data_IF_207779012077
#
_entry.id   IF_207779012077
#
_cell.length_a   1.000
_cell.length_b   1.000
_cell.length_c   1.000
_cell.angle_alpha   90.00
_cell.angle_beta   90.00
_cell.angle_gamma   90.00
#
_symmetry.space_group_name_H-M   'P 1'
#
loop_
_entity.id
_entity.type
_entity.pdbx_description
1 polymer ?
#
# COMPACT_ATOMS: atom_id res chain seq x y z
N UNK A 1 3.67 -7.06 -25.19
CA UNK A 1 4.06 -5.59 -24.88
C UNK A 1 3.91 -5.53 -23.60
N UNK A 2 5.27 -4.87 -23.03
CA UNK A 2 5.25 -4.16 -21.66
C UNK A 2 3.82 -3.27 -20.87
N UNK A 3 2.85 -3.76 -19.93
CA UNK A 3 1.78 -3.37 -19.96
C UNK A 3 1.70 -1.82 -19.64
N UNK A 4 2.86 -1.11 -18.26
CA UNK A 4 3.23 -0.29 -18.13
C UNK A 4 4.31 0.76 -18.69
N UNK A 5 4.73 0.28 -20.10
CA UNK A 5 5.97 1.07 -20.77
C UNK A 5 5.69 2.39 -20.29
N UNK A 6 6.87 3.07 -19.64
CA UNK A 6 7.21 4.67 -19.23
C UNK A 6 5.99 5.08 -18.41
N UNK A 7 5.12 4.59 -17.79
CA UNK A 7 4.42 4.62 -16.63
C UNK A 7 5.06 5.23 -15.32
N UNK A 8 4.88 6.39 -14.81
CA UNK A 8 5.69 6.90 -13.62
C UNK A 8 4.85 6.40 -12.56
N UNK A 9 5.41 5.69 -11.79
CA UNK A 9 4.96 5.21 -10.28
C UNK A 9 5.60 5.68 -9.39
N UNK A 10 4.34 6.10 -8.18
CA UNK A 10 5.09 5.94 -6.54
C UNK A 10 4.78 5.26 -6.01
N UNK A 11 5.66 4.62 -5.19
CA UNK A 11 5.09 3.13 -4.09
C UNK A 11 5.37 3.67 -2.53
N UNK A 12 4.97 3.74 -1.81
CA UNK A 12 5.27 4.04 -0.59
C UNK A 12 5.87 3.01 0.59
N UNK A 13 6.63 2.90 1.12
CA UNK A 13 7.16 1.70 1.76
C UNK A 13 7.63 0.53 0.85
N UNK A 14 8.19 1.26 -0.12
CA UNK A 14 8.35 0.56 -1.40
C UNK A 14 10.23 -0.41 -1.48
N UNK A 15 10.88 -0.15 -0.23
CA UNK A 15 12.06 -0.85 0.26
C UNK A 15 11.87 -2.37 0.35
N UNK A 16 11.07 -2.45 0.94
CA UNK A 16 10.88 -4.12 1.35
C UNK A 16 9.88 -4.74 1.05
N UNK A 17 9.38 -6.14 1.40
CA UNK A 17 8.11 -6.82 1.39
C UNK A 17 7.25 -6.64 0.16
N UNK A 18 6.16 -6.42 0.22
CA UNK A 18 4.81 -6.22 -0.36
C UNK A 18 5.60 -4.89 -1.77
N UNK A 19 5.72 -3.74 -0.51
CA UNK A 19 5.74 -2.45 -1.37
C UNK A 19 6.83 -2.80 -2.80
N UNK A 20 8.15 -3.73 -2.44
CA UNK A 20 9.51 -4.03 -3.03
C UNK A 20 8.93 -4.56 -4.20
N UNK A 21 8.08 -5.80 -3.55
CA UNK A 21 7.48 -6.95 -4.95
C UNK A 21 6.43 -5.88 -6.28
N UNK A 22 6.00 -5.19 -5.34
CA UNK A 22 4.96 -3.99 -6.40
C UNK A 22 5.62 -2.96 -7.12
N UNK A 23 6.67 -2.39 -6.91
CA UNK A 23 7.88 -1.84 -6.91
C UNK A 23 8.66 -2.32 -8.39
N UNK A 24 8.87 -3.80 -8.09
CA UNK A 24 9.33 -4.49 -9.22
C UNK A 24 8.51 -4.81 -10.58
N UNK A 25 7.21 -5.18 -9.65
CA UNK A 25 6.25 -5.79 -10.39
C UNK A 25 5.77 -4.93 -11.78
N UNK A 26 6.44 -3.65 -11.78
CA UNK A 26 5.61 -2.52 -12.46
C UNK A 26 6.84 -2.04 -12.98
N UNK A 27 8.54 -2.39 -12.51
CA UNK A 27 9.51 -1.70 -13.46
C UNK A 27 10.10 -3.02 -14.47
N UNK A 28 9.31 -4.26 -14.07
CA UNK A 28 9.36 -5.34 -15.21
C UNK A 28 8.82 -5.24 -15.94
N UNK A 29 7.31 -4.76 -15.89
CA UNK A 29 6.35 -4.17 -16.66
C UNK A 29 7.11 -2.88 -18.12
N UNK A 30 8.04 -1.84 -17.50
CA UNK A 30 8.48 -1.24 -18.23
C UNK A 30 7.81 0.45 -17.87
N UNK A 31 7.30 0.45 -16.43
CA UNK A 31 7.61 1.61 -15.64
C UNK A 31 8.77 2.31 -14.82
N UNK A 32 8.77 3.73 -14.84
CA UNK A 32 10.08 4.31 -14.02
C UNK A 32 9.16 4.18 -12.92
N UNK A 33 9.94 3.74 -11.71
CA UNK A 33 9.84 3.54 -10.15
C UNK A 33 10.06 4.44 -9.12
N UNK A 34 9.43 5.35 -8.53
CA UNK A 34 9.89 5.90 -7.34
C UNK A 34 9.22 5.09 -6.23
N UNK A 35 10.29 4.75 -5.24
CA UNK A 35 9.88 3.91 -4.24
C UNK A 35 10.45 5.07 -2.87
N UNK A 36 9.54 4.78 -2.07
CA UNK A 36 9.60 5.73 -0.85
C UNK A 36 10.18 5.15 0.37
N UNK A 37 10.78 5.06 0.83
CA UNK A 37 11.22 4.54 2.92
C UNK A 37 11.72 5.28 3.81
N UNK A 38 11.25 5.48 4.48
CA UNK A 38 11.42 6.33 6.18
C UNK A 38 12.91 6.74 6.38
N UNK A 39 13.77 5.46 6.90
CA UNK A 39 15.02 5.49 7.70
C UNK A 39 15.90 4.27 7.13
N UNK A 40 15.47 3.54 6.32
CA UNK A 40 16.03 2.06 5.91
C UNK A 40 16.89 2.79 4.38
N UNK A 41 18.00 3.44 4.56
CA UNK A 41 18.88 3.85 2.87
C UNK A 41 19.06 2.39 2.33
N UNK A 42 20.46 2.29 3.16
CA UNK A 42 20.26 0.49 2.89
C UNK A 42 19.38 -0.39 1.74
N UNK A 43 18.17 -0.67 2.41
CA UNK A 43 17.40 -1.78 1.44
C UNK A 43 16.81 -0.47 0.75
N UNK A 44 16.66 0.49 0.95
CA UNK A 44 15.91 1.55 -0.53
C UNK A 44 17.20 1.03 -1.58
N UNK A 45 17.87 1.32 -1.37
CA UNK A 45 19.63 1.09 -2.30
C UNK A 45 19.67 -0.60 -2.99
N UNK A 46 19.60 -1.56 -1.94
CA UNK A 46 19.64 -2.60 -2.54
C UNK A 46 18.22 -2.77 -3.61
N UNK A 47 16.85 -2.39 -3.14
CA UNK A 47 15.65 -2.46 -3.70
C UNK A 47 16.08 -1.98 -5.42
N UNK A 48 16.64 -0.75 -5.34
CA UNK A 48 16.73 0.13 -6.78
C UNK A 48 17.40 -1.01 -7.49
N UNK A 49 18.79 -1.01 -6.88
CA UNK A 49 19.63 -2.44 -8.50
C UNK A 49 18.82 -3.45 -8.60
N UNK A 50 17.89 -4.13 -7.80
CA UNK A 50 16.96 -5.16 -7.76
C UNK A 50 16.02 -5.24 -9.36
N UNK A 51 15.48 -3.33 -8.89
CA UNK A 51 14.61 -2.78 -10.29
C UNK A 51 14.71 -3.20 -11.51
N UNK A 52 14.29 -3.66 -12.50
CA UNK A 52 14.60 -3.85 -13.96
C UNK A 52 14.66 -2.48 -14.36
N UNK A 53 15.18 -1.95 -15.58
CA UNK A 53 14.74 -0.93 -16.44
C UNK A 53 15.83 0.45 -15.91
N UNK A 54 15.80 1.51 -16.40
CA UNK A 54 16.05 2.45 -15.86
C UNK A 54 15.29 3.97 -15.78
N UNK A 55 15.82 4.85 -14.53
CA UNK A 55 15.22 6.35 -14.25
C UNK A 55 14.15 5.88 -12.37
N UNK A 56 14.44 4.36 -12.45
CA UNK A 56 13.77 4.30 -11.01
C UNK A 56 14.54 5.13 -10.18
N UNK A 57 14.02 5.89 -8.86
CA UNK A 57 14.03 6.70 -8.13
C UNK A 57 13.73 6.01 -6.30
N UNK A 58 14.86 6.24 -5.08
CA UNK A 58 14.45 5.99 -3.86
C UNK A 58 14.38 7.70 -3.20
N UNK A 59 12.89 7.67 -2.55
CA UNK A 59 12.95 8.65 -2.06
C UNK A 59 12.44 8.99 -0.74
N UNK A 60 13.57 9.64 0.16
CA UNK A 60 13.40 9.34 1.68
C UNK A 60 12.16 10.51 2.30
N UNK A 61 11.43 9.77 3.10
CA UNK A 61 10.34 10.89 3.61
C UNK A 61 9.58 10.10 4.26
N UNK A 62 9.15 10.59 6.17
CA UNK A 62 8.37 9.82 6.49
C UNK A 62 6.72 10.30 6.52
N UNK A 63 6.55 9.47 5.74
CA UNK A 63 4.85 9.85 5.11
C UNK A 63 3.84 10.41 6.44
N UNK A 64 3.93 9.44 7.80
CA UNK A 64 2.98 10.19 8.49
C UNK A 64 3.12 11.86 9.37
N UNK A 65 4.14 12.41 8.04
CA UNK A 65 4.64 13.40 8.58
C UNK A 65 3.62 14.66 7.24
N UNK A 66 2.63 15.21 7.38
CA UNK A 66 2.01 15.75 6.05
C UNK A 66 3.10 16.71 5.10
N UNK A 67 3.76 17.04 5.70
CA UNK A 67 4.58 18.44 4.71
C UNK A 67 5.73 17.27 4.00
N UNK A 68 6.09 16.19 4.70
CA UNK A 68 6.91 14.95 4.10
C UNK A 68 5.94 14.63 3.23
N UNK A 69 4.73 14.19 3.10
CA UNK A 69 4.09 13.33 2.50
C UNK A 69 3.45 14.41 1.34
N UNK A 70 3.33 15.62 1.35
CA UNK A 70 3.37 16.33 -0.09
C UNK A 70 5.06 16.19 -0.43
N UNK A 71 5.84 16.72 0.01
CA UNK A 71 7.14 17.00 -0.67
C UNK A 71 7.35 15.19 -1.49
N UNK A 72 7.35 14.49 -0.73
CA UNK A 72 7.17 13.17 -1.54
C UNK A 72 6.43 12.71 -2.88
N UNK A 73 5.46 13.55 -3.17
CA UNK A 73 4.62 13.62 -4.56
C UNK A 73 5.60 14.33 -5.09
N UNK A 74 5.81 15.73 -4.87
CA UNK A 74 6.18 16.64 -6.08
C UNK A 74 7.58 15.97 -6.07
N UNK A 75 8.29 15.73 -5.25
CA UNK A 75 9.95 14.99 -5.51
C UNK A 75 9.53 13.67 -6.87
N UNK A 76 8.65 13.02 -6.47
CA UNK A 76 8.42 11.95 -7.24
C UNK A 76 7.80 12.50 -8.77
N UNK A 77 7.29 13.19 -9.11
CA UNK A 77 6.99 14.06 -10.34
C UNK A 77 8.08 14.61 -10.59
N UNK A 78 8.93 15.01 -10.06
CA UNK A 78 10.13 16.36 -10.64
C UNK A 78 10.84 14.62 -11.61
N UNK A 79 11.24 14.06 -10.21
CA UNK A 79 12.19 12.76 -10.60
C UNK A 79 11.56 11.55 -11.50
N UNK A 80 10.42 11.54 -11.88
CA UNK A 80 10.09 10.82 -12.96
C UNK A 80 9.80 11.84 -14.12
N UNK A 81 9.84 12.54 -14.04
CA UNK A 81 9.12 14.24 -15.21
C UNK A 81 7.19 13.39 -15.15
N UNK A 82 6.61 13.25 -14.13
CA UNK A 82 5.03 13.11 -14.31
C UNK A 82 5.08 11.96 -13.34
N UNK A 83 3.25 11.73 -12.95
CA UNK A 83 3.28 10.92 -11.90
C UNK A 83 1.79 10.06 -12.31
N UNK A 84 1.81 8.82 -12.90
CA UNK A 84 0.21 8.03 -13.97
C UNK A 84 -0.40 7.38 -12.72
N UNK A 85 0.64 6.93 -11.56
CA UNK A 85 0.10 6.22 -10.72
C UNK A 85 0.86 6.44 -9.18
N UNK A 86 -0.14 6.08 -8.58
CA UNK A 86 0.09 6.08 -6.99
C UNK A 86 -0.01 4.59 -6.33
N UNK A 87 1.00 3.82 -5.43
CA UNK A 87 0.28 2.70 -4.98
C UNK A 87 0.69 3.32 -2.90
N UNK A 88 -0.13 3.54 -2.35
CA UNK A 88 -0.39 3.45 -0.90
C UNK A 88 -0.33 2.22 0.10
N UNK A 89 1.08 1.65 -0.28
CA UNK A 89 1.45 0.37 0.48
C UNK A 89 1.94 0.32 1.78
N UNK A 90 2.96 1.79 2.49
CA UNK A 90 3.58 1.67 3.92
C UNK A 90 2.12 1.88 4.69
N UNK A 91 2.46 1.22 6.20
CA UNK A 91 1.52 0.90 6.98
C UNK A 91 2.57 0.60 8.26
N UNK A 92 2.04 0.30 9.36
CA UNK A 92 2.41 0.07 10.83
C UNK A 92 1.70 -0.66 11.19
N UNK A 93 1.59 -1.86 12.38
CA UNK A 93 1.03 -2.46 12.69
C UNK A 93 1.38 -2.34 14.73
N UNK A 94 0.95 -1.73 15.20
CA UNK A 94 1.40 -1.47 16.85
C UNK A 94 0.25 -2.75 17.51
N UNK A 95 1.23 -3.34 18.50
CA UNK A 95 0.47 -4.11 19.38
C UNK A 95 -0.01 -3.26 20.68
N UNK A 96 -1.29 -3.03 21.16
CA UNK A 96 -1.74 -2.33 21.93
C UNK A 96 -2.92 -2.97 21.99
N UNK A 97 -3.24 -4.25 22.79
CA UNK A 97 -4.66 -4.86 23.56
C UNK A 97 -4.74 -3.89 24.49
N UNK A 98 -5.97 -4.45 24.17
CA UNK A 98 -6.89 -2.90 25.51
C UNK A 98 -7.15 -3.32 26.97
N UNK A 99 -6.80 -4.67 27.06
CA UNK A 99 -6.68 -5.29 28.36
C UNK A 99 -5.42 -5.50 29.13
N UNK A 100 -4.25 -4.71 28.33
CA UNK A 100 -2.88 -4.59 29.11
C UNK A 100 -2.13 -3.36 28.74
N UNK A 101 -2.70 -2.72 27.85
CA UNK A 101 -1.94 -1.79 27.27
C UNK A 101 -2.34 -0.59 28.41
N UNK A 102 -1.64 0.82 28.86
CA UNK A 102 -1.62 1.82 29.92
C UNK A 102 -2.34 2.45 28.79
N UNK A 103 -2.93 3.63 29.25
CA UNK A 103 -4.27 4.55 28.18
C UNK A 103 -3.18 5.66 27.33
N UNK A 104 -1.45 6.11 28.56
CA UNK A 104 -1.24 6.94 27.21
C UNK A 104 -0.28 6.04 26.17
N UNK A 105 -0.08 4.84 26.29
CA UNK A 105 0.68 3.83 25.04
C UNK A 105 -0.41 3.24 23.95
N UNK A 106 -1.34 3.24 24.89
CA UNK A 106 -2.59 3.09 24.11
C UNK A 106 -3.13 4.40 22.62
N UNK A 107 -2.94 5.99 23.73
CA UNK A 107 -3.21 6.82 22.31
C UNK A 107 -2.10 7.53 21.63
N UNK A 108 -0.94 6.82 22.16
CA UNK A 108 0.09 7.09 21.41
C UNK A 108 0.20 6.14 20.31
N UNK A 109 -0.30 4.84 20.44
CA UNK A 109 -0.21 3.41 19.17
C UNK A 109 -1.71 4.29 18.06
N UNK A 110 -2.55 4.55 18.64
CA UNK A 110 -4.09 5.11 18.06
C UNK A 110 -3.16 6.00 16.83
N UNK A 111 -2.67 6.95 17.44
CA UNK A 111 -2.12 8.57 16.85
C UNK A 111 -1.44 8.11 15.50
N UNK A 112 -0.25 6.79 16.14
CA UNK A 112 0.89 6.48 15.03
C UNK A 112 0.35 5.84 13.98
N UNK A 113 -0.66 4.96 14.39
CA UNK A 113 -1.33 4.17 13.53
C UNK A 113 -1.96 5.15 12.12
N UNK A 114 -2.61 5.94 12.95
CA UNK A 114 -3.81 6.75 12.42
C UNK A 114 -3.00 7.53 10.99
N UNK A 115 -1.92 7.96 11.85
CA UNK A 115 -1.02 9.28 11.23
C UNK A 115 -0.20 8.66 9.81
N UNK A 116 0.49 7.32 10.09
CA UNK A 116 0.83 6.51 9.35
C UNK A 116 0.09 6.09 8.01
N UNK A 117 -1.37 5.31 9.05
CA UNK A 117 -1.50 3.80 7.84
C UNK A 117 -3.40 5.29 6.80
N UNK A 118 -4.00 6.06 7.62
CA UNK A 118 -4.95 6.60 6.99
C UNK A 118 -4.74 8.14 6.56
N UNK A 119 -3.69 9.10 7.12
CA UNK A 119 -3.64 10.17 6.84
C UNK A 119 -2.96 11.11 5.81
N UNK A 120 -1.83 9.95 6.13
CA UNK A 120 -0.42 9.75 5.08
C UNK A 120 -0.76 9.66 3.54
N UNK A 121 -1.52 8.46 3.90
CA UNK A 121 -2.64 8.28 2.69
C UNK A 121 -3.39 9.03 1.81
N UNK A 122 -4.34 9.49 3.00
CA UNK A 122 -5.06 10.73 2.29
C UNK A 122 -4.19 11.82 1.49
N UNK A 123 -3.06 12.26 2.57
CA UNK A 123 -2.31 13.29 1.70
C UNK A 123 -2.13 12.67 0.63
N UNK A 124 -1.08 12.13 0.42
CA UNK A 124 -0.09 11.55 -0.90
C UNK A 124 -2.05 12.01 -2.25
N UNK A 125 -2.88 10.68 -1.89
CA UNK A 125 -3.94 10.92 -2.75
C UNK A 125 -4.44 12.52 -3.02
N UNK A 126 -4.35 13.27 -2.17
CA UNK A 126 -4.69 14.47 -2.61
C UNK A 126 -3.71 15.16 -3.70
N UNK A 127 -2.54 15.06 -2.67
CA UNK A 127 -1.39 15.87 -3.91
C UNK A 127 -1.31 14.92 -5.16
N UNK A 128 -1.33 13.87 -5.47
CA UNK A 128 -1.65 13.04 -6.43
C UNK A 128 -2.48 13.48 -7.38
N UNK A 129 -3.83 13.54 -6.76
CA UNK A 129 -4.99 13.42 -7.90
C UNK A 129 -4.65 15.40 -8.27
N UNK A 130 -4.50 16.49 -7.31
CA UNK A 130 -3.92 17.52 -7.99
C UNK A 130 -2.86 17.66 -9.19
N UNK A 131 -2.01 16.90 -9.31
CA UNK A 131 -1.44 16.47 -10.38
C UNK A 131 -2.31 16.08 -11.77
N UNK A 132 -2.75 15.08 -11.42
CA UNK A 132 -3.58 13.68 -12.21
C UNK A 132 -4.52 14.44 -12.77
N UNK A 133 -5.58 15.14 -12.26
CA UNK A 133 -6.62 16.01 -13.17
C UNK A 133 -5.56 16.96 -14.20
N UNK A 134 -4.45 17.55 -13.52
CA UNK A 134 -3.85 18.63 -14.55
C UNK A 134 -3.46 17.95 -16.04
N UNK A 135 -3.32 16.44 -15.79
CA UNK A 135 -2.48 15.50 -17.06
C UNK A 135 -3.23 14.80 -17.37
N UNK A 136 -4.56 14.39 -17.38
CA UNK A 136 -5.28 13.50 -17.89
C UNK A 136 -5.51 12.35 -17.49
N UNK A 137 -5.40 12.10 -16.17
CA UNK A 137 -6.25 11.35 -15.10
C UNK A 137 -4.74 10.51 -14.69
N UNK A 138 -5.19 9.13 -13.95
CA UNK A 138 -4.38 8.53 -13.40
C UNK A 138 -5.28 7.31 -12.44
N UNK A 139 -3.99 6.39 -11.59
CA UNK A 139 -4.86 5.21 -11.33
C UNK A 139 -4.17 5.45 -9.19
N UNK A 140 -4.71 5.31 -8.81
CA UNK A 140 -4.52 4.94 -6.99
C UNK A 140 -4.82 3.58 -6.64
N UNK A 141 -3.81 2.81 -5.99
CA UNK A 141 -4.60 2.16 -5.80
C UNK A 141 -3.59 1.60 -3.92
N UNK A 142 -4.80 1.50 -3.02
CA UNK A 142 -4.58 1.69 -1.58
C UNK A 142 -4.33 0.34 -1.40
N UNK A 143 -2.90 -0.18 -0.47
CA UNK A 143 -3.18 -1.59 0.55
C UNK A 143 -3.23 -1.62 1.68
N UNK A 144 -4.65 -2.09 1.90
CA UNK A 144 -5.45 -2.30 3.02
C UNK A 144 -5.39 -3.53 3.67
N UNK A 145 -5.97 -4.35 4.18
CA UNK A 145 -6.29 -5.39 4.80
C UNK A 145 -7.10 -6.26 5.32
N UNK A 146 -7.65 -7.53 5.46
CA UNK A 146 -8.33 -8.40 5.82
C UNK A 146 -8.92 -7.47 7.27
N UNK A 147 -7.81 -7.18 7.89
CA UNK A 147 -7.96 -6.58 9.30
C UNK A 147 -9.18 -5.97 9.43
N UNK A 148 -9.13 -4.69 8.13
CA UNK A 148 -10.49 -3.66 8.36
C UNK A 148 -11.63 -4.27 8.10
N UNK A 149 -11.93 -5.58 8.10
CA UNK A 149 -13.16 -6.47 8.08
C UNK A 149 -13.51 -7.39 9.58
N UNK A 150 -12.21 -7.57 9.74
CA UNK A 150 -12.72 -9.03 10.74
C UNK A 150 -12.24 -8.39 11.50
N UNK A 151 -11.64 -7.29 12.39
CA UNK A 151 -11.20 -6.66 13.70
C UNK A 151 -9.98 -6.99 13.96
N UNK A 152 -9.43 -6.46 14.70
CA UNK A 152 -7.60 -7.21 15.33
C UNK A 152 -7.59 -6.82 16.42
N UNK A 153 -7.95 -7.95 17.24
CA UNK A 153 -8.30 -7.27 18.82
C UNK A 153 -6.71 -6.67 19.83
N UNK A 154 -5.92 -7.11 19.13
CA UNK A 154 -4.70 -6.98 19.74
C UNK A 154 -3.58 -5.44 18.82
N UNK A 155 -4.74 -4.81 18.19
CA UNK A 155 -4.35 -3.61 17.24
C UNK A 155 -5.74 -2.92 16.86
N UNK A 156 -6.08 -2.46 17.96
CA UNK A 156 -7.92 -1.96 17.52
C UNK A 156 -7.35 -0.78 16.30
N UNK A 157 -6.54 0.03 16.49
CA UNK A 157 -5.95 1.33 15.47
C UNK A 157 -5.56 0.82 13.86
N UNK A 158 -5.17 -0.35 14.05
CA UNK A 158 -4.88 -0.94 13.18
C UNK A 158 -6.26 -1.22 11.78
N UNK A 159 -6.78 -2.05 12.65
CA UNK A 159 -8.42 -2.37 11.74
C UNK A 159 -8.65 -1.32 11.46
N UNK A 160 -9.22 -0.05 12.62
CA UNK A 160 -10.05 0.81 12.25
C UNK A 160 -8.88 1.51 11.28
N UNK A 161 -7.73 1.82 11.16
CA UNK A 161 -6.91 2.96 9.94
C UNK A 161 -7.32 2.08 8.35
N UNK A 162 -7.28 0.78 8.35
CA UNK A 162 -7.76 0.35 7.01
C UNK A 162 -9.22 0.02 6.72
N UNK A 163 -10.38 -0.10 7.90
CA UNK A 163 -11.39 0.36 7.36
C UNK A 163 -11.56 1.80 7.14
N UNK A 164 -10.99 2.80 7.91
CA UNK A 164 -11.02 4.09 6.85
C UNK A 164 -10.42 4.54 5.44
N UNK A 165 -9.25 3.73 5.39
CA UNK A 165 -8.75 3.58 4.47
C UNK A 165 -9.21 3.00 2.95
N UNK A 166 -10.12 2.20 3.34
CA UNK A 166 -11.08 1.97 2.27
C UNK A 166 -12.62 2.64 1.75
N UNK A 167 -12.95 3.31 3.13
CA UNK A 167 -14.11 4.50 2.79
C UNK A 167 -13.63 5.36 2.25
N UNK A 168 -11.77 5.64 2.69
CA UNK A 168 -11.65 7.12 1.99
C UNK A 168 -11.43 6.82 0.59
N UNK A 169 -10.67 5.51 -0.14
CA UNK A 169 -11.06 4.73 -1.58
C UNK A 169 -12.55 5.14 -2.21
N UNK A 170 -13.32 4.38 -1.72
CA UNK A 170 -14.61 4.37 -2.09
C UNK A 170 -14.85 6.30 -2.70
N UNK A 171 -14.69 6.68 -1.29
CA UNK A 171 -15.21 7.79 -0.89
C UNK A 171 -14.78 8.94 -3.08
N UNK A 172 -13.02 8.52 -2.57
CA UNK A 172 -12.45 9.30 -3.69
C UNK A 172 -12.25 8.65 -4.88
N UNK A 173 -13.00 7.26 -5.15
CA UNK A 173 -12.97 6.91 -6.26
C UNK A 173 -14.87 7.29 -7.35
N UNK A 174 -15.74 7.96 -6.28
CA UNK A 174 -17.30 8.63 -6.68
C UNK A 174 -16.14 9.95 -7.42
N UNK A 175 -15.44 10.73 -6.71
CA UNK A 175 -15.29 11.91 -6.59
C UNK A 175 -14.04 12.01 -7.90
N UNK A 176 -13.65 11.39 -8.23
CA UNK A 176 -12.36 11.71 -9.18
C UNK A 176 -12.19 10.90 -10.23
N UNK A 177 -13.22 10.08 -10.31
CA UNK A 177 -14.00 9.35 -11.74
C UNK A 177 -14.51 10.45 -12.71
N UNK A 178 -14.93 11.15 -12.56
CA UNK A 178 -14.89 12.55 -13.56
C UNK A 178 -14.21 12.70 -13.99
N UNK A 179 -12.71 13.23 -13.73
CA UNK A 179 -11.23 13.67 -13.58
C UNK A 179 -10.53 12.34 -14.74
N UNK A 180 -11.04 11.39 -14.54
CA UNK A 180 -10.53 10.40 -15.09
C UNK A 180 -8.92 9.92 -14.55
N UNK A 181 -9.25 9.62 -13.22
CA UNK A 181 -8.57 9.37 -12.06
C UNK A 181 -9.47 7.86 -11.43
N UNK A 182 -9.04 6.75 -11.27
CA UNK A 182 -9.67 5.42 -11.12
C UNK A 182 -9.03 5.20 -9.70
N UNK A 183 -9.76 4.37 -8.62
CA UNK A 183 -8.99 4.16 -6.87
C UNK A 183 -9.35 2.63 -6.61
N UNK A 184 -8.71 2.32 -7.00
CA UNK A 184 -8.96 0.49 -6.37
C UNK A 184 -7.69 0.39 -4.59
N UNK A 185 -8.52 -0.88 -3.87
CA UNK A 185 -8.03 -1.20 -2.76
C UNK A 185 -7.68 -2.53 -3.05
N UNK A 186 -6.34 -3.03 -2.60
CA UNK A 186 -6.07 -4.46 -2.28
C UNK A 186 -6.36 -4.59 -0.74
N UNK A 187 -6.69 -5.97 -0.24
CA UNK A 187 -7.05 -5.91 0.94
C UNK A 187 -6.17 -7.56 1.28
N UNK A 188 -4.88 -7.78 1.88
CA UNK A 188 -4.34 -8.42 1.79
C UNK A 188 -4.84 -9.38 3.15
N UNK A 189 -4.55 -10.77 3.30
CA UNK A 189 -4.47 -11.66 4.46
C UNK A 189 -3.02 -11.50 4.97
N UNK A 190 -2.41 -12.19 5.48
CA UNK A 190 -0.96 -12.43 6.07
C UNK A 190 -0.51 -12.55 4.79
N UNK A 191 0.98 -12.09 4.87
CA UNK A 191 1.76 -12.10 3.43
C UNK A 191 3.18 -12.23 4.16
N UNK A 192 3.92 -13.59 3.50
CA UNK A 192 5.06 -13.79 3.83
C UNK A 192 6.36 -12.95 3.38
N UNK A 193 6.81 -12.04 4.90
CA UNK A 193 7.45 -11.08 5.00
C UNK A 193 8.16 -10.78 6.15
N UNK A 194 9.17 -9.81 6.03
CA UNK A 194 9.86 -9.37 7.40
C UNK A 194 9.46 -8.81 8.17
N UNK A 195 7.93 -8.41 8.32
CA UNK A 195 6.79 -8.21 9.19
C UNK A 195 6.08 -9.04 9.65
N UNK A 196 5.96 -10.27 8.62
CA UNK A 196 5.31 -11.48 9.73
C UNK A 196 6.02 -12.26 10.42
N UNK A 197 7.43 -12.12 10.05
CA UNK A 197 7.93 -13.38 10.18
C UNK A 197 7.88 -14.06 11.67
N UNK A 198 8.07 -13.18 12.36
CA UNK A 198 7.62 -13.79 13.90
C UNK A 198 6.32 -14.91 14.19
N UNK A 199 5.26 -14.08 13.40
CA UNK A 199 3.80 -14.18 13.81
C UNK A 199 3.96 -15.56 12.72
N UNK A 200 4.83 -15.96 11.82
CA UNK A 200 4.74 -17.48 10.96
C UNK A 200 5.63 -18.52 11.82
N UNK A 201 6.31 -18.44 12.93
CA UNK A 201 6.68 -19.28 13.76
C UNK A 201 5.90 -20.11 14.60
N UNK A 202 6.82 -21.68 14.95
CA UNK A 202 6.03 -22.59 15.37
C UNK A 202 4.55 -22.58 15.30
N UNK A 203 3.57 -22.79 16.56
CA UNK A 203 2.18 -23.20 16.23
C UNK A 203 1.59 -22.06 15.97
N UNK A 204 2.01 -21.15 16.22
CA UNK A 204 1.23 -19.88 16.07
C UNK A 204 1.07 -19.27 14.58
N UNK A 205 2.16 -20.08 13.79
CA UNK A 205 2.90 -19.76 12.43
C UNK A 205 1.47 -21.03 11.82
N UNK A 206 1.78 -22.09 12.45
CA UNK A 206 0.23 -23.19 11.78
C UNK A 206 -0.90 -22.76 11.76
N UNK A 207 -1.35 -22.16 12.97
CA UNK A 207 -2.64 -22.10 13.53
C UNK A 207 -2.80 -20.80 11.95
N UNK A 208 -1.70 -19.75 11.87
CA UNK A 208 -2.12 -18.46 11.26
C UNK A 208 -1.92 -19.33 9.07
N UNK A 209 -1.57 -20.42 8.91
CA UNK A 209 -1.47 -21.01 7.56
C UNK A 209 -2.61 -21.49 7.63
N UNK A 210 -3.04 -22.30 8.57
CA UNK A 210 -4.28 -22.92 8.51
C UNK A 210 -5.47 -22.25 7.97
N UNK A 211 -5.62 -21.22 8.69
CA UNK A 211 -6.97 -20.23 7.89
C UNK A 211 -6.98 -20.09 6.60
N UNK A 212 -6.11 -20.25 5.87
CA UNK A 212 -6.51 -20.43 4.25
C UNK A 212 -6.84 -22.52 4.03
N UNK A 213 -7.83 -22.28 3.27
CA UNK A 213 -7.99 -23.61 2.35
C UNK A 213 -6.58 -24.03 1.64
N UNK A 214 -5.73 -23.16 1.37
CA UNK A 214 -4.65 -23.35 0.38
C UNK A 214 -3.27 -23.53 1.45
N UNK A 215 -3.74 -23.77 3.04
CA UNK A 215 -2.41 -24.30 3.87
C UNK A 215 -1.68 -23.35 3.93
N UNK A 216 -1.09 -22.21 3.26
CA UNK A 216 -0.30 -21.05 3.34
C UNK A 216 -0.88 -20.04 3.27
N UNK A 217 0.32 -18.82 3.55
CA UNK A 217 0.20 -17.41 3.59
C UNK A 217 -0.01 -16.92 2.28
N UNK A 218 -0.26 -15.76 1.75
CA UNK A 218 0.45 -15.19 0.64
C UNK A 218 1.25 -15.06 0.03
N UNK A 219 2.44 -14.99 -1.01
CA UNK A 219 3.54 -14.38 -1.46
C UNK A 219 3.53 -13.09 -1.49
N UNK A 220 4.57 -11.93 -1.32
CA UNK A 220 4.69 -10.86 -1.81
C UNK A 220 3.93 -10.21 -3.48
N UNK A 221 4.60 -11.56 -4.42
CA UNK A 221 3.80 -11.44 -5.73
C UNK A 221 2.40 -11.61 -5.71
N UNK A 222 1.48 -11.94 -4.92
CA UNK A 222 0.30 -12.70 -5.56
C UNK A 222 -0.41 -10.75 -5.06
N UNK A 223 -0.09 -10.62 -3.69
CA UNK A 223 -0.80 -9.14 -3.53
C UNK A 223 0.06 -7.99 -4.94
N UNK A 224 1.48 -8.06 -5.54
CA UNK A 224 1.79 -7.19 -6.34
C UNK A 224 0.36 -7.56 -7.45
N UNK A 225 0.43 -9.06 -7.91
CA UNK A 225 -0.70 -8.87 -9.00
C UNK A 225 -1.81 -8.79 -8.85
N UNK A 226 -2.67 -8.43 -7.58
CA UNK A 226 -3.83 -7.56 -7.49
C UNK A 226 -3.50 -6.64 -7.90
N UNK A 227 -2.63 -5.49 -7.40
CA UNK A 227 -2.39 -3.83 -7.62
C UNK A 227 -1.60 -3.67 -9.26
N UNK A 228 -1.59 -4.12 -10.11
CA UNK A 228 -1.19 -4.13 -10.69
C UNK A 228 -2.61 -4.15 -12.01
N UNK A 229 -2.75 -5.28 -11.92
CA UNK A 229 -4.61 -5.35 -12.18
C UNK A 229 -5.37 -4.21 -11.96
N UNK A 230 -5.66 -3.89 -10.80
CA UNK A 230 -6.57 -2.56 -10.73
C UNK A 230 -5.65 -1.59 -11.03
N UNK A 231 -4.26 -1.13 -11.46
CA UNK A 231 -3.73 0.05 -12.01
C UNK A 231 -3.28 -0.30 -13.54
N UNK A 232 -4.15 -1.22 -14.20
CA UNK A 232 -4.01 -1.43 -15.47
C UNK A 232 -5.04 -1.08 -16.36
N UNK A 233 -4.93 -0.51 -17.83
CA UNK A 233 -5.76 -0.05 -18.61
C UNK A 233 -7.16 -1.57 -18.86
N UNK A 234 -8.20 -0.70 -18.82
CA UNK A 234 -9.31 -1.88 -19.17
C UNK A 234 -9.98 -2.20 -17.46
N UNK A 235 -9.55 -1.83 -16.26
CA UNK A 235 -9.71 -2.25 -15.10
C UNK A 235 -10.81 -0.60 -14.76
N UNK A 236 -10.93 0.40 -15.38
CA UNK A 236 -11.55 1.62 -14.79
C UNK A 236 -13.15 1.34 -14.66
N UNK A 237 -13.42 -0.13 -15.20
CA UNK A 237 -14.50 -0.21 -14.44
C UNK A 237 -14.99 -0.97 -12.82
N UNK A 238 -13.91 -1.09 -12.45
CA UNK A 238 -13.60 -1.84 -10.80
C UNK A 238 -13.50 -0.57 -10.24
N UNK A 239 -13.34 0.87 -10.56
CA UNK A 239 -13.30 1.87 -9.43
C UNK A 239 -14.30 1.66 -8.12
N UNK A 240 -13.37 2.08 -7.45
CA UNK A 240 -14.03 1.92 -6.07
C UNK A 240 -14.26 0.46 -5.57
N UNK A 241 -13.56 -0.77 -6.31
CA UNK A 241 -13.17 -2.05 -5.41
C UNK A 241 -12.50 -2.09 -4.93
N UNK A 242 -12.67 -3.57 -3.73
CA UNK A 242 -11.46 -3.41 -2.65
C UNK A 242 -11.92 -5.35 -3.00
N UNK A 243 -10.46 -5.54 -3.88
CA UNK A 243 -9.86 -6.76 -4.30
C UNK A 243 -9.09 -7.51 -2.80
N UNK A 244 -10.08 -8.72 -2.41
CA UNK A 244 -9.27 -9.57 -1.29
C UNK A 244 -8.17 -10.35 -1.97
N UNK A 245 -6.67 -10.27 -1.10
CA UNK A 245 -5.99 -11.29 -1.36
C UNK A 245 -5.26 -12.21 -0.15
N UNK A 246 -6.55 -12.56 0.48
CA UNK A 246 -5.98 -13.53 1.69
C UNK A 246 -6.49 -15.35 1.81
N UNK A 247 -6.42 -15.60 0.05
CA UNK A 247 -6.22 -16.97 0.05
C UNK A 247 -7.47 -17.43 0.82
N UNK A 248 -9.13 -17.06 1.18
CA UNK A 248 -10.17 -17.29 1.80
C UNK A 248 -10.15 -17.45 3.01
N UNK A 249 -9.52 -17.28 3.78
CA UNK A 249 -9.28 -16.77 5.34
C UNK A 249 -10.11 -16.42 5.97
N UNK A 250 -10.23 -15.44 5.38
CA UNK A 250 -11.68 -14.51 5.45
C UNK A 250 -12.31 -14.29 4.32
N UNK A 251 -13.84 -14.67 4.46
CA UNK A 251 -15.02 -14.26 3.05
C UNK A 251 -15.72 -12.95 3.97
N UNK A 252 -15.64 -12.57 3.10
CA UNK A 252 -16.93 -11.05 3.27
C UNK A 252 -18.21 -11.33 2.86
N UNK A 253 -19.28 -11.36 3.57
CA UNK A 253 -20.45 -11.61 3.10
C UNK A 253 -21.47 -10.25 2.95
#
# INVERSE_FOLDING_TARGET
MRQFQDKKVLVTGGSRGIGKSIARAFADQGARVAINYRSNAAAAADCLRELGGKGNIALQADIADPAQAAMLVEDAISGLGGLDIVVNNAGIYLWHPIATADFSDWIAAWRQTIDTNLLAAASICYCAAQHMMRHGGGRIVNVSSRGAFRGEPDGPAYGASKAGLNALSQSLAIALAPHNIFVGVVAPGFVETDMAAEWLEGERGDAIRAQSPLGRVARPEEVAHAVLFLASPGAEFTTGTIIDVNGASYLRS
#
